data_IF_265301864386
#
_entry.id   IF_265301864386
#
_cell.length_a   1.000
_cell.length_b   1.000
_cell.length_c   1.000
_cell.angle_alpha   90.00
_cell.angle_beta   90.00
_cell.angle_gamma   90.00
#
_symmetry.space_group_name_H-M   'P 1'
#
loop_
_entity.id
_entity.type
_entity.pdbx_description
1 polymer ?
#
# COMPACT_ATOMS: atom_id res chain seq x y z
N UNK A 1 18.27 -1.24 15.08
CA UNK A 1 17.42 -0.17 15.95
C UNK A 1 16.54 0.21 14.52
N UNK A 2 15.10 -0.56 13.96
CA UNK A 2 14.70 -0.12 12.76
C UNK A 2 14.22 1.21 13.14
N UNK A 3 14.70 2.26 12.65
CA UNK A 3 14.04 3.44 13.26
C UNK A 3 12.55 3.86 12.35
N UNK A 4 12.99 4.18 11.09
CA UNK A 4 11.72 4.05 10.28
C UNK A 4 11.25 3.57 9.37
N UNK A 5 10.09 3.38 8.33
CA UNK A 5 9.48 2.79 7.86
C UNK A 5 10.24 2.91 6.91
N UNK A 6 10.62 4.14 6.15
CA UNK A 6 11.68 4.00 4.81
C UNK A 6 13.08 3.18 5.46
N UNK A 7 13.69 3.44 6.54
CA UNK A 7 14.85 2.55 6.93
C UNK A 7 14.66 0.71 6.95
N UNK A 8 13.31 0.46 7.68
CA UNK A 8 12.89 -1.11 7.51
C UNK A 8 13.18 -1.26 5.67
N UNK A 9 12.28 -0.58 4.74
CA UNK A 9 12.11 -0.47 2.94
C UNK A 9 13.46 -0.79 2.18
N UNK A 10 14.73 0.15 3.00
CA UNK A 10 15.59 0.07 2.32
C UNK A 10 16.65 -1.38 3.19
N UNK A 11 16.50 -1.66 4.28
CA UNK A 11 16.90 -3.09 4.88
C UNK A 11 16.23 -3.64 3.90
N UNK A 12 14.81 -3.95 3.76
CA UNK A 12 13.99 -5.07 3.38
C UNK A 12 14.79 -5.37 2.19
N UNK A 13 14.88 -4.34 0.81
CA UNK A 13 15.39 -4.01 -0.48
C UNK A 13 16.95 -4.79 -0.88
N UNK A 14 17.70 -4.63 0.33
CA UNK A 14 18.86 -5.58 0.19
C UNK A 14 18.51 -7.00 0.58
N UNK A 15 17.66 -6.85 1.48
CA UNK A 15 17.83 -8.63 2.12
C UNK A 15 17.06 -9.59 0.85
N UNK A 16 16.17 -9.08 0.23
CA UNK A 16 15.03 -9.32 -0.34
C UNK A 16 16.06 -9.85 -2.06
N UNK A 17 17.05 -8.46 -2.61
CA UNK A 17 17.35 -8.65 -3.66
C UNK A 17 18.38 -9.65 -3.52
N UNK A 18 18.88 -10.30 -2.71
CA UNK A 18 19.98 -11.45 -2.70
C UNK A 18 18.88 -12.96 -2.71
N UNK A 19 17.92 -13.01 -2.06
CA UNK A 19 16.97 -13.98 -2.38
C UNK A 19 15.94 -13.94 -3.64
N UNK A 20 15.93 -12.86 -4.42
CA UNK A 20 15.04 -12.46 -5.40
C UNK A 20 15.54 -11.65 -6.19
N UNK A 21 16.71 -12.23 -6.91
CA UNK A 21 17.51 -11.14 -7.99
C UNK A 21 16.64 -10.38 -9.09
N UNK A 22 15.60 -11.36 -9.33
CA UNK A 22 14.95 -10.85 -10.70
C UNK A 22 13.56 -9.43 -10.74
N UNK A 23 13.34 -9.36 -9.35
CA UNK A 23 12.46 -8.64 -9.02
C UNK A 23 12.97 -7.18 -9.23
N UNK A 24 12.71 -6.63 -9.88
CA UNK A 24 13.27 -5.46 -10.51
C UNK A 24 12.73 -4.47 -9.47
N UNK A 25 11.60 -4.39 -8.83
CA UNK A 25 11.11 -3.43 -7.77
C UNK A 25 11.72 -2.96 -6.52
N UNK A 26 12.80 -4.40 -6.15
CA UNK A 26 12.94 -4.32 -5.46
C UNK A 26 14.56 -3.45 -5.06
N UNK A 27 14.98 -3.11 -6.38
CA UNK A 27 15.81 -1.76 -6.73
C UNK A 27 15.86 -0.10 -5.78
N UNK A 28 14.18 -0.29 -5.57
CA UNK A 28 14.16 0.77 -4.97
C UNK A 28 13.24 0.58 -3.85
N UNK A 29 13.22 1.48 -2.90
CA UNK A 29 12.32 1.35 -1.63
C UNK A 29 11.16 1.88 -2.07
N UNK A 30 11.07 2.73 -3.01
CA UNK A 30 9.79 3.81 -3.33
C UNK A 30 8.60 3.13 -4.30
N UNK A 31 9.25 1.83 -4.84
CA UNK A 31 8.33 1.17 -5.79
C UNK A 31 7.52 -0.05 -5.24
N UNK A 32 7.43 -0.21 -3.74
CA UNK A 32 6.52 -0.18 -2.87
C UNK A 32 6.18 0.03 -1.25
N UNK A 33 5.01 -0.33 -1.01
CA UNK A 33 4.37 0.24 0.19
C UNK A 33 4.52 -1.00 0.98
N UNK A 34 4.72 -0.82 2.32
CA UNK A 34 4.55 -1.55 3.26
C UNK A 34 3.44 -1.43 4.27
N UNK A 35 2.53 -2.97 4.78
CA UNK A 35 1.09 -2.62 4.98
C UNK A 35 1.01 -3.85 6.26
N UNK A 36 0.05 -2.88 6.85
CA UNK A 36 -0.46 -4.46 7.62
C UNK A 36 -1.51 -5.27 7.04
N UNK A 37 -1.42 -6.28 7.24
CA UNK A 37 -2.31 -7.26 7.09
C UNK A 37 -2.89 -8.32 7.84
N UNK A 38 -4.64 -8.47 8.26
CA UNK A 38 -4.87 -8.80 9.33
C UNK A 38 -6.37 -9.73 9.06
N UNK A 39 -6.27 -10.90 8.77
CA UNK A 39 -7.01 -11.64 8.66
C UNK A 39 -7.40 -11.94 7.29
N UNK A 40 -6.26 -11.89 6.35
CA UNK A 40 -6.45 -12.03 4.90
C UNK A 40 -7.00 -10.34 4.59
N UNK A 41 -6.65 -9.54 4.81
CA UNK A 41 -7.71 -8.06 4.93
C UNK A 41 -6.22 -7.00 4.93
N UNK A 42 -5.98 -6.52 3.89
CA UNK A 42 -5.11 -5.13 3.99
C UNK A 42 -5.80 -4.28 4.84
N UNK A 43 -5.31 -3.78 5.93
CA UNK A 43 -6.05 -3.02 7.04
C UNK A 43 -5.43 -1.79 6.91
N UNK A 44 -4.29 -1.37 6.79
CA UNK A 44 -3.57 -0.03 6.85
C UNK A 44 -1.95 0.03 6.12
N UNK A 45 -2.00 1.03 5.74
CA UNK A 45 -0.76 1.25 4.96
C UNK A 45 0.17 2.29 5.70
N UNK A 46 1.41 1.78 5.30
CA UNK A 46 2.34 2.74 6.73
C UNK A 46 3.08 3.68 6.14
N UNK A 47 3.22 5.10 6.39
CA UNK A 47 3.62 5.98 5.78
C UNK A 47 5.37 5.96 6.31
N UNK A 48 6.39 6.19 4.98
CA UNK A 48 7.90 6.41 5.37
C UNK A 48 8.08 7.12 6.33
N UNK A 49 7.68 8.03 7.04
CA UNK A 49 7.95 8.69 8.45
C UNK A 49 7.40 7.78 9.68
N UNK A 50 6.59 7.01 9.78
CA UNK A 50 5.90 6.08 10.45
C UNK A 50 7.37 5.76 11.64
N UNK A 51 7.69 5.72 12.80
CA UNK A 51 7.98 5.09 13.34
C UNK A 51 8.06 3.64 14.05
N UNK A 52 8.41 2.69 14.09
CA UNK A 52 8.30 1.13 13.71
C UNK A 52 8.54 0.84 15.30
N UNK A 53 9.36 1.44 16.11
CA UNK A 53 9.58 1.11 17.42
C UNK A 53 8.03 0.92 18.48
N UNK A 54 6.65 1.33 17.68
CA UNK A 54 5.37 1.64 18.50
C UNK A 54 4.76 0.51 18.10
N UNK A 55 5.53 -0.50 16.94
CA UNK A 55 4.55 -1.43 16.35
C UNK A 55 4.57 -2.43 17.27
N UNK A 56 3.10 -2.60 17.54
CA UNK A 56 2.97 -3.85 18.08
C UNK A 56 2.61 -5.27 17.06
N UNK A 57 3.51 -6.29 17.40
CA UNK A 57 3.34 -7.69 16.71
C UNK A 57 2.49 -8.38 17.87
N UNK A 58 1.04 -8.51 16.69
CA UNK A 58 0.28 -9.49 17.67
C UNK A 58 -0.26 -11.11 16.03
N UNK A 59 -0.25 -11.93 17.08
CA UNK A 59 0.10 -13.46 16.12
C UNK A 59 -1.06 -12.94 14.93
N UNK A 60 -1.82 -12.62 14.67
CA UNK A 60 -2.46 -12.42 14.07
C UNK A 60 -2.44 -11.08 12.73
N UNK A 61 -1.10 -10.03 12.95
CA UNK A 61 -0.91 -9.19 12.51
C UNK A 61 0.39 -9.84 11.65
N UNK A 62 0.13 -9.50 10.49
CA UNK A 62 1.33 -9.61 8.97
C UNK A 62 1.34 -8.19 8.62
N UNK A 63 2.59 -8.10 8.39
CA UNK A 63 3.88 -7.29 7.43
C UNK A 63 3.67 -7.86 5.98
N UNK A 64 2.69 -7.19 5.34
CA UNK A 64 2.99 -7.19 3.93
C UNK A 64 3.67 -6.51 2.43
N UNK A 65 4.19 -6.62 2.13
CA UNK A 65 5.00 -5.89 0.82
C UNK A 65 4.30 -5.86 -0.77
N UNK A 66 3.95 -4.20 -1.29
CA UNK A 66 2.59 -4.57 -2.13
C UNK A 66 3.65 -4.11 -2.74
N UNK A 67 3.74 -4.27 -4.39
CA UNK A 67 4.43 -4.17 -5.32
C UNK A 67 3.02 -2.36 -5.20
N UNK A 68 3.78 -1.37 -5.78
CA UNK A 68 3.57 -0.03 -6.47
C UNK A 68 3.45 0.15 -7.84
N UNK A 69 2.40 -0.58 -8.18
CA UNK A 69 2.58 -0.60 -9.94
C UNK A 69 2.82 0.61 -10.87
N UNK A 70 2.11 1.50 -9.94
CA UNK A 70 1.95 3.10 -10.36
C UNK A 70 3.40 3.68 -10.00
N UNK A 71 4.42 3.56 -11.11
CA UNK A 71 5.12 4.34 -11.49
C UNK A 71 5.11 5.88 -11.01
N UNK A 72 3.91 6.41 -11.52
CA UNK A 72 3.81 7.74 -12.00
C UNK A 72 3.07 8.41 -10.51
N UNK A 73 2.45 7.55 -9.42
CA UNK A 73 1.34 8.82 -8.71
C UNK A 73 2.05 9.24 -7.63
N UNK A 74 2.78 8.46 -6.40
CA UNK A 74 3.58 8.66 -5.36
C UNK A 74 4.71 9.64 -5.56
N UNK A 75 5.28 8.95 -6.41
CA UNK A 75 6.85 9.53 -6.78
C UNK A 75 6.56 11.58 -7.03
N UNK A 76 5.40 11.72 -8.15
CA UNK A 76 5.82 12.62 -8.92
C UNK A 76 4.56 13.62 -8.00
N UNK A 77 3.67 12.97 -7.62
CA UNK A 77 2.49 13.87 -6.38
C UNK A 77 3.22 14.62 -5.71
N UNK A 78 3.23 16.38 -5.43
CA UNK A 78 3.26 16.81 -4.27
C UNK A 78 2.94 16.35 -2.53
N UNK A 79 3.67 16.46 -2.21
CA UNK A 79 3.64 16.03 -0.53
C UNK A 79 2.12 16.29 -0.22
N UNK A 80 1.51 17.37 -0.35
CA UNK A 80 0.16 18.80 -0.26
C UNK A 80 -0.73 17.77 -1.06
N UNK A 81 -0.52 16.94 -2.26
CA UNK A 81 -1.38 15.89 -2.89
C UNK A 81 -1.62 15.13 -2.43
N UNK A 82 -0.86 14.36 -1.73
CA UNK A 82 -0.98 13.07 -1.18
C UNK A 82 -1.72 12.96 0.21
N UNK A 83 -1.62 14.40 0.90
CA UNK A 83 -1.97 14.83 1.96
C UNK A 83 -3.58 15.16 1.94
N UNK A 84 -3.94 15.22 0.12
CA UNK A 84 -5.47 15.69 -0.06
C UNK A 84 -6.01 14.58 -0.28
N UNK A 85 -5.83 13.33 -0.28
CA UNK A 85 -6.01 12.06 -0.96
C UNK A 85 -6.22 11.12 -0.04
N UNK A 86 -7.38 10.44 -0.04
CA UNK A 86 -7.97 8.91 0.37
C UNK A 86 -7.12 7.87 -0.37
N UNK A 87 -6.66 6.77 -0.50
CA UNK A 87 -6.40 5.55 -0.58
C UNK A 87 -7.46 4.22 -0.31
N UNK A 88 -8.02 4.05 -1.12
CA UNK A 88 -9.37 3.42 -1.01
C UNK A 88 -9.31 1.86 -1.60
N UNK A 89 -9.51 1.07 -0.97
CA UNK A 89 -9.55 -0.20 -1.52
C UNK A 89 -11.45 -1.13 -1.39
N UNK A 90 -11.24 -0.89 -3.14
CA UNK A 90 -12.63 -1.48 -3.74
C UNK A 90 -12.56 -3.09 -4.03
N UNK A 91 -13.92 -4.02 -3.47
CA UNK A 91 -14.30 -5.14 -4.15
C UNK A 91 -15.71 -5.12 -4.62
N UNK A 92 -15.77 -5.80 -6.02
CA UNK A 92 -17.28 -6.03 -6.22
C UNK A 92 -17.54 -7.17 -5.58
N UNK A 93 -18.99 -7.30 -5.14
CA UNK A 93 -19.93 -8.68 -5.07
C UNK A 93 -20.93 -9.27 -6.26
N UNK A 94 -20.42 -10.12 -6.45
CA UNK A 94 -20.82 -10.77 -7.14
C UNK A 94 -22.19 -11.70 -6.73
N UNK A 95 -23.77 -10.91 -7.10
CA UNK A 95 -24.88 -11.80 -5.87
C UNK A 95 -25.21 -13.11 -6.98
N UNK A 96 -24.84 -13.24 -8.08
CA UNK A 96 -24.98 -14.72 -8.45
C UNK A 96 -24.19 -16.10 -8.37
N UNK A 97 -22.81 -15.18 -7.50
CA UNK A 97 -21.88 -16.33 -7.04
C UNK A 97 -21.43 -16.01 -5.44
N UNK A 98 -22.09 -15.12 -5.05
CA UNK A 98 -21.83 -14.51 -4.13
C UNK A 98 -20.82 -15.26 -3.22
N UNK A 99 -19.50 -13.72 -3.99
CA UNK A 99 -18.13 -13.72 -4.16
C UNK A 99 -17.51 -12.39 -4.29
N UNK A 100 -16.56 -12.33 -3.57
CA UNK A 100 -15.88 -10.59 -3.79
C UNK A 100 -14.73 -10.92 -5.02
N UNK A 101 -14.70 -9.90 -6.05
CA UNK A 101 -13.75 -9.58 -6.58
C UNK A 101 -12.28 -9.43 -5.67
N UNK A 102 -10.79 -9.91 -6.92
CA UNK A 102 -9.88 -8.94 -6.42
C UNK A 102 -10.35 -7.59 -5.98
N UNK A 103 -9.29 -7.31 -5.16
CA UNK A 103 -9.39 -5.74 -4.34
C UNK A 103 -8.81 -5.05 -5.44
N UNK A 104 -9.37 -3.71 -5.83
CA UNK A 104 -8.96 -2.92 -6.64
C UNK A 104 -8.71 -1.56 -5.83
N UNK A 105 -7.65 -0.90 -5.91
CA UNK A 105 -7.11 0.53 -5.31
C UNK A 105 -7.06 1.64 -5.80
N UNK A 106 -8.00 2.65 -5.26
CA UNK A 106 -7.71 3.96 -5.86
C UNK A 106 -7.93 5.08 -4.96
N UNK A 107 -6.76 5.74 -5.55
CA UNK A 107 -6.59 7.78 -5.04
C UNK A 107 -7.63 8.76 -5.70
N UNK A 108 -8.15 8.97 -3.96
CA UNK A 108 -9.50 9.72 -4.56
C UNK A 108 -9.35 11.15 -3.40
N UNK A 109 -9.69 11.73 -4.18
CA UNK A 109 -9.61 13.24 -3.09
C UNK A 109 -10.43 13.34 -2.43
N UNK A 110 -10.02 13.92 -0.73
CA UNK A 110 -11.10 13.97 0.37
C UNK A 110 -11.94 15.27 0.08
N UNK A 111 -12.12 15.96 -1.08
CA UNK A 111 -13.51 16.69 -1.43
C UNK A 111 -14.36 16.50 -2.91
N UNK A 112 -13.46 14.89 -3.15
CA UNK A 112 -14.18 14.30 -4.00
C UNK A 112 -15.97 13.56 -4.06
N UNK A 113 -16.72 14.16 -5.06
CA UNK A 113 -17.86 13.50 -5.22
C UNK A 113 -17.86 12.01 -4.50
N UNK A 114 -19.20 11.65 -4.71
CA UNK A 114 -19.94 10.05 -5.30
C UNK A 114 -19.50 9.97 -6.78
N UNK A 115 -19.52 10.69 -7.51
CA UNK A 115 -19.59 11.00 -9.29
C UNK A 115 -18.17 11.02 -9.45
N UNK A 116 -17.71 11.71 -8.72
CA UNK A 116 -15.95 11.38 -8.69
C UNK A 116 -15.34 9.82 -8.77
N UNK A 117 -15.83 9.41 -7.79
CA UNK A 117 -15.48 7.96 -6.91
C UNK A 117 -16.23 7.16 -7.69
N UNK A 118 -17.55 7.21 -8.65
CA UNK A 118 -18.00 6.15 -9.77
C UNK A 118 -17.44 6.71 -11.01
N UNK A 119 -16.82 7.19 -11.25
CA UNK A 119 -15.97 7.69 -12.58
C UNK A 119 -14.31 6.76 -12.48
N UNK A 120 -13.74 6.74 -10.96
CA UNK A 120 -12.67 6.19 -10.65
C UNK A 120 -12.93 4.80 -11.09
N UNK A 121 -14.12 4.15 -10.87
CA UNK A 121 -14.24 2.49 -10.99
C UNK A 121 -14.55 2.22 -12.43
N UNK A 122 -14.59 3.06 -13.59
CA UNK A 122 -14.76 2.67 -14.58
C UNK A 122 -13.65 2.41 -15.49
#
# INVERSE_FOLDING_TARGET
>A
VLGSVSTLKLYLCEKLRDAFPGLKWLKDPTLFRLREKMADKLTQVYHDSKIMSSYGVHDDKEIALQPCPFEEVEANLPAELLESQFLVMVKFFNPSTWSLSEPIELWIDKQATLADFARALQ
#
